data_IF_957263905957
#
_entry.id   IF_957263905957
#
_cell.length_a   1.000
_cell.length_b   1.000
_cell.length_c   1.000
_cell.angle_alpha   90.00
_cell.angle_beta   90.00
_cell.angle_gamma   90.00
#
_symmetry.space_group_name_H-M   'P 1'
#
loop_
_entity.id
_entity.type
_entity.pdbx_description
1 polymer ?
#
# COMPACT_ATOMS: atom_id res chain seq x y z
N UNK A 1 0.67 4.06 3.49
CA UNK A 1 0.50 3.01 4.22
C UNK A 1 1.11 1.82 3.77
N UNK A 2 1.83 0.82 5.18
CA UNK A 2 2.53 -0.35 4.66
C UNK A 2 1.77 -0.80 5.66
N UNK A 3 2.23 -2.28 5.56
CA UNK A 3 1.98 -3.48 6.68
C UNK A 3 1.58 -4.70 5.72
N UNK A 4 1.32 -5.91 5.44
CA UNK A 4 1.23 -7.52 5.85
C UNK A 4 0.00 -7.16 4.29
N UNK A 5 0.26 -7.91 3.40
CA UNK A 5 -0.56 -8.16 2.48
C UNK A 5 -2.17 -8.68 2.86
N UNK A 6 -2.94 -8.09 1.69
CA UNK A 6 -4.18 -8.03 1.97
C UNK A 6 -5.25 -7.92 2.94
N UNK A 7 -4.51 -6.54 3.72
CA UNK A 7 -4.83 -6.44 4.79
C UNK A 7 -5.63 -4.46 4.64
N UNK A 8 -5.84 -4.35 3.23
CA UNK A 8 -6.75 -3.43 2.62
C UNK A 8 -5.83 -1.72 2.63
N UNK A 9 -5.08 -1.59 2.55
CA UNK A 9 -4.07 -0.41 2.20
C UNK A 9 -4.72 0.19 0.82
N UNK A 10 -4.64 -0.83 -0.11
CA UNK A 10 -5.03 -0.69 -1.95
C UNK A 10 -6.61 -0.04 -1.77
N UNK A 11 -7.37 -1.15 -1.07
CA UNK A 11 -8.81 -0.74 -0.65
C UNK A 11 -9.00 0.48 -0.27
N UNK A 12 -8.38 0.49 1.16
CA UNK A 12 -8.59 1.76 1.84
C UNK A 12 -8.27 3.43 0.92
N UNK A 13 -7.31 3.45 0.03
CA UNK A 13 -6.91 4.08 -1.09
C UNK A 13 -8.74 4.81 -2.22
N UNK A 14 -8.92 3.00 -2.21
CA UNK A 14 -10.06 3.09 -3.22
C UNK A 14 -11.36 4.06 -2.76
N UNK A 15 -11.13 3.70 -1.90
CA UNK A 15 -12.53 4.02 -0.42
C UNK A 15 -12.73 5.64 -0.57
N UNK A 16 -11.85 5.77 -0.14
CA UNK A 16 -10.93 7.34 -0.08
C UNK A 16 -11.65 8.07 -1.42
N UNK A 17 -11.18 7.41 -2.35
CA UNK A 17 -11.33 8.07 -4.05
C UNK A 17 -12.74 8.57 -4.22
N UNK A 18 -13.80 7.23 -3.92
CA UNK A 18 -14.93 7.13 -3.95
C UNK A 18 -15.91 7.49 -3.11
N UNK A 19 -15.57 8.21 -1.88
CA UNK A 19 -15.78 9.22 -1.12
C UNK A 19 -15.84 10.40 -1.39
N UNK A 20 -14.66 11.18 -1.84
CA UNK A 20 -14.39 12.44 -2.48
C UNK A 20 -13.97 12.32 -3.61
N UNK A 21 -14.96 11.57 -4.73
CA UNK A 21 -14.88 12.19 -6.19
C UNK A 21 -15.82 13.17 -6.61
N UNK A 22 -17.25 13.20 -5.49
CA UNK A 22 -18.55 14.18 -5.76
C UNK A 22 -17.51 15.42 -5.49
N UNK A 23 -16.83 15.41 -4.11
CA UNK A 23 -16.21 16.18 -4.10
C UNK A 23 -14.88 16.84 -4.68
N UNK A 24 -14.55 16.87 -5.78
CA UNK A 24 -13.62 17.15 -6.95
C UNK A 24 -12.74 16.34 -6.58
N UNK A 25 -12.21 15.03 -5.71
CA UNK A 25 -11.18 14.36 -5.41
C UNK A 25 -10.64 13.63 -7.18
N UNK A 26 -9.43 13.73 -7.70
CA UNK A 26 -9.35 12.62 -8.74
C UNK A 26 -7.93 11.90 -8.26
N UNK A 27 -7.62 10.63 -8.73
CA UNK A 27 -6.78 9.94 -8.33
C UNK A 27 -5.91 9.15 -9.76
N UNK A 28 -4.86 9.87 -9.33
CA UNK A 28 -3.61 9.13 -10.50
C UNK A 28 -2.89 8.25 -10.40
N UNK A 29 -2.99 6.93 -10.84
CA UNK A 29 -1.76 5.91 -10.13
C UNK A 29 -0.84 6.11 -11.15
N UNK A 30 0.18 5.89 -10.47
CA UNK A 30 1.53 6.00 -11.36
C UNK A 30 2.23 4.52 -10.72
N UNK A 31 2.80 4.15 -12.21
CA UNK A 31 3.54 2.82 -11.52
C UNK A 31 5.22 3.03 -11.79
N UNK A 32 5.61 1.93 -11.14
CA UNK A 32 7.34 2.17 -10.55
C UNK A 32 8.11 2.53 -12.01
N UNK A 33 7.80 2.18 -13.50
CA UNK A 33 8.41 2.53 -14.70
C UNK A 33 8.11 4.05 -14.96
N UNK A 34 7.18 4.57 -14.70
CA UNK A 34 6.47 5.95 -15.32
C UNK A 34 7.02 6.94 -13.47
N UNK A 35 7.89 6.66 -12.86
CA UNK A 35 8.32 7.62 -11.73
C UNK A 35 8.91 9.01 -12.48
N UNK A 36 9.63 8.48 -13.57
CA UNK A 36 10.67 10.05 -14.16
C UNK A 36 9.65 10.81 -14.71
N UNK A 37 8.47 10.67 -14.71
CA UNK A 37 7.23 11.31 -15.59
C UNK A 37 6.71 12.17 -14.31
N UNK A 38 7.01 11.94 -13.30
CA UNK A 38 6.42 12.26 -11.91
C UNK A 38 6.00 13.99 -12.02
N UNK A 39 7.52 14.60 -12.30
CA UNK A 39 7.48 16.32 -12.34
C UNK A 39 6.36 16.87 -13.18
N UNK A 40 6.23 16.13 -14.51
CA UNK A 40 5.54 16.38 -15.84
C UNK A 40 4.34 15.74 -15.49
N UNK A 41 3.49 14.94 -14.60
CA UNK A 41 1.99 14.88 -14.29
C UNK A 41 2.33 15.74 -13.39
N UNK A 42 2.77 16.31 -12.49
CA UNK A 42 2.43 17.21 -11.43
C UNK A 42 2.44 18.72 -12.11
N UNK A 43 3.23 18.87 -12.99
CA UNK A 43 3.05 20.46 -13.92
C UNK A 43 2.06 20.62 -14.44
N UNK A 44 1.29 19.08 -15.08
CA UNK A 44 0.34 19.38 -16.05
C UNK A 44 -1.30 19.53 -15.08
N UNK A 45 -1.25 18.92 -13.55
CA UNK A 45 -2.53 18.84 -13.23
C UNK A 45 -2.44 20.01 -11.66
N UNK A 46 -1.04 20.68 -11.68
CA UNK A 46 -1.00 21.86 -10.25
C UNK A 46 -1.78 23.14 -10.27
N UNK A 47 -2.55 23.50 -11.65
CA UNK A 47 -3.00 24.50 -12.50
C UNK A 47 -4.88 23.69 -11.95
N UNK A 48 -4.87 22.90 -12.43
CA UNK A 48 -6.06 22.36 -12.53
C UNK A 48 -7.64 22.50 -11.09
N UNK A 49 -8.02 23.07 -11.30
CA UNK A 49 -9.65 23.25 -10.01
C UNK A 49 -10.14 21.75 -9.40
N UNK A 50 -9.21 20.78 -9.49
CA UNK A 50 -9.25 19.40 -8.72
C UNK A 50 -8.31 19.29 -7.35
N UNK A 51 -8.85 18.55 -6.71
CA UNK A 51 -7.70 17.86 -5.80
C UNK A 51 -7.16 16.66 -6.21
N UNK A 52 -5.67 16.36 -6.10
CA UNK A 52 -5.64 15.00 -7.04
C UNK A 52 -4.57 14.02 -6.14
N UNK A 53 -4.79 12.78 -5.93
CA UNK A 53 -3.86 11.72 -5.33
C UNK A 53 -2.77 11.18 -6.20
N UNK A 54 -2.02 11.65 -6.19
CA UNK A 54 -1.10 10.35 -6.49
C UNK A 54 -0.85 9.47 -6.18
N UNK A 55 -1.29 7.94 -6.93
CA UNK A 55 -1.10 6.75 -6.10
C UNK A 55 -0.08 5.57 -6.27
N UNK A 56 0.66 5.91 -5.67
CA UNK A 56 1.64 4.50 -6.28
C UNK A 56 1.57 2.93 -5.21
N UNK A 57 1.16 2.09 -6.09
CA UNK A 57 0.62 0.60 -5.36
C UNK A 57 2.14 0.30 -5.01
N UNK A 58 1.81 -0.88 -4.20
CA UNK A 58 3.59 -1.83 -3.92
C UNK A 58 4.58 -1.01 -3.90
N UNK A 59 5.21 0.24 -3.93
CA UNK A 59 6.21 0.44 -3.37
C UNK A 59 7.23 0.03 -3.20
N UNK A 60 8.04 -0.46 -3.77
CA UNK A 60 9.29 -0.90 -2.77
C UNK A 60 10.44 -0.83 -4.25
N UNK A 61 11.89 -0.29 -3.32
CA UNK A 61 13.11 -0.21 -4.23
C UNK A 61 13.97 -1.50 -3.87
N UNK A 62 14.77 -2.13 -4.89
CA UNK A 62 16.09 -2.72 -5.09
C UNK A 62 17.27 -1.95 -4.91
N UNK A 63 18.46 -2.95 -3.97
CA UNK A 63 19.78 -2.14 -4.09
C UNK A 63 20.25 -0.99 -4.85
N UNK A 64 20.06 -1.58 -6.24
CA UNK A 64 20.67 -0.38 -7.31
C UNK A 64 19.85 -0.29 -8.18
N UNK A 65 18.46 0.44 -7.44
CA UNK A 65 17.20 1.25 -8.54
C UNK A 65 17.49 2.89 -8.09
N UNK A 66 17.24 3.58 -9.02
CA UNK A 66 17.59 4.74 -9.22
C UNK A 66 16.47 5.92 -9.19
N UNK A 67 14.87 5.21 -9.50
CA UNK A 67 13.53 5.74 -9.43
C UNK A 67 13.37 6.32 -7.98
N UNK A 68 13.47 6.00 -6.72
CA UNK A 68 13.51 6.89 -5.75
C UNK A 68 13.66 8.33 -5.87
N UNK A 69 14.78 8.34 -6.94
CA UNK A 69 15.26 9.90 -6.85
C UNK A 69 14.47 10.70 -7.12
N UNK A 70 13.45 10.43 -8.21
CA UNK A 70 12.69 11.05 -9.08
C UNK A 70 11.66 11.06 -8.02
N UNK A 71 11.02 10.35 -7.04
CA UNK A 71 10.02 10.59 -6.52
C UNK A 71 10.60 11.54 -4.97
N UNK A 72 12.15 11.21 -4.42
CA UNK A 72 12.70 12.00 -3.77
C UNK A 72 11.92 13.78 -4.27
N UNK A 73 12.79 13.69 -5.27
CA UNK A 73 12.86 15.31 -5.72
C UNK A 73 11.32 15.86 -5.78
N UNK A 74 10.65 15.18 -6.21
CA UNK A 74 8.97 15.65 -5.82
C UNK A 74 8.82 15.79 -4.83
N UNK A 75 8.77 15.11 -3.71
CA UNK A 75 8.57 15.38 -2.15
C UNK A 75 9.27 16.29 -1.73
N UNK A 76 10.32 16.14 -2.28
CA UNK A 76 11.35 17.58 -1.30
C UNK A 76 10.60 18.91 -2.26
N UNK A 77 9.97 19.05 -3.31
CA UNK A 77 9.42 19.97 -3.91
C UNK A 77 10.79 20.95 -4.54
N UNK A 78 11.74 20.52 -4.44
CA UNK A 78 12.83 21.06 -5.51
C UNK A 78 12.80 22.37 -5.19
N UNK A 79 12.78 23.33 -6.26
CA UNK A 79 12.90 24.99 -6.29
C UNK A 79 11.73 25.37 -6.65
N UNK A 80 10.47 24.15 -7.44
CA UNK A 80 9.15 24.70 -7.40
C UNK A 80 8.39 24.49 -5.80
N UNK A 81 7.40 25.67 -5.67
CA UNK A 81 6.77 25.63 -4.13
C UNK A 81 5.71 24.28 -4.83
N UNK A 82 5.34 23.45 -3.36
CA UNK A 82 4.73 22.49 -3.69
C UNK A 82 3.57 22.73 -3.85
N UNK A 83 2.89 21.78 -4.57
CA UNK A 83 1.39 21.86 -5.06
C UNK A 83 0.28 21.64 -4.06
N UNK A 84 -0.09 22.68 -3.66
CA UNK A 84 -1.40 22.71 -2.50
C UNK A 84 -2.57 21.40 -2.70
N UNK A 85 -2.96 21.50 -4.34
CA UNK A 85 -3.58 20.50 -4.64
C UNK A 85 -3.68 19.18 -4.95
N UNK A 86 -2.40 18.85 -4.29
CA UNK A 86 -1.88 17.42 -4.80
C UNK A 86 -1.25 16.46 -3.69
N UNK A 87 -1.59 15.49 -3.18
CA UNK A 87 -0.97 14.42 -2.48
C UNK A 87 -0.35 13.39 -3.46
N UNK A 88 0.45 12.73 -2.55
CA UNK A 88 1.14 11.50 -3.02
C UNK A 88 1.23 10.49 -1.71
N UNK A 89 0.35 9.80 -2.45
CA UNK A 89 -0.12 8.21 -1.46
C UNK A 89 0.69 7.34 -2.07
N UNK A 90 1.13 6.08 -1.24
CA UNK A 90 2.15 4.98 -1.56
C UNK A 90 1.60 4.08 -0.63
N UNK A 91 1.58 3.19 -1.22
CA UNK A 91 1.36 1.62 -0.46
C UNK A 91 2.65 0.90 -0.59
N UNK A 92 2.92 0.13 0.62
CA UNK A 92 4.19 -0.75 0.93
C UNK A 92 3.92 -2.06 1.23
N UNK A 93 4.23 -3.12 1.31
CA UNK A 93 4.41 -4.52 1.84
C UNK A 93 5.19 -4.23 2.97
N UNK A 94 6.17 -3.16 3.23
CA UNK A 94 7.98 -3.08 3.60
C UNK A 94 7.51 -1.74 4.57
N UNK A 95 8.52 -2.20 5.83
CA UNK A 95 7.85 -0.71 6.58
C UNK A 95 8.69 0.60 5.99
N UNK A 96 10.35 0.21 5.45
CA UNK A 96 11.70 0.88 4.98
C UNK A 96 11.22 0.97 3.44
N UNK A 97 10.06 0.05 2.59
CA UNK A 97 10.49 0.39 1.26
C UNK A 97 11.48 -0.35 0.83
N UNK A 98 12.56 -0.77 1.41
CA UNK A 98 13.68 -2.03 1.11
C UNK A 98 13.69 -2.87 1.72
N UNK A 99 14.32 -4.09 0.90
CA UNK A 99 14.48 -5.33 1.28
C UNK A 99 15.50 -5.32 2.37
N UNK A 100 14.60 -5.56 3.87
CA UNK A 100 16.08 -6.11 4.76
C UNK A 100 16.54 -7.01 4.65
N UNK A 101 17.79 -7.38 3.89
CA UNK A 101 18.23 -9.06 4.45
C UNK A 101 18.62 -9.58 5.74
N UNK A 102 18.80 -11.06 5.75
CA UNK A 102 19.40 -10.95 6.94
C UNK A 102 20.52 -10.84 7.18
N UNK A 103 21.20 -10.56 6.65
CA UNK A 103 22.79 -9.84 6.83
C UNK A 103 23.35 -8.69 6.85
N UNK A 104 21.73 -7.60 6.86
CA UNK A 104 21.96 -6.50 7.28
C UNK A 104 22.09 -6.60 8.81
N UNK A 105 21.86 -7.53 9.79
CA UNK A 105 22.03 -7.28 10.83
C UNK A 105 23.48 -7.66 11.76
N UNK A 106 23.98 -8.50 10.62
CA UNK A 106 24.87 -9.23 11.38
C UNK A 106 26.68 -8.41 10.97
N UNK A 107 26.40 -7.29 9.84
CA UNK A 107 27.98 -6.74 9.21
C UNK A 107 28.03 -5.80 9.82
N UNK A 108 28.66 -5.75 10.91
CA UNK A 108 29.55 -4.76 11.21
C UNK A 108 31.06 -4.64 10.93
N UNK A 109 31.87 -4.66 9.89
CA UNK A 109 32.66 -5.62 10.00
C UNK A 109 33.27 -5.90 8.62
N UNK A 110 32.45 -5.11 7.60
CA UNK A 110 33.61 -4.95 6.30
C UNK A 110 33.59 -3.58 5.12
N UNK A 111 34.50 -3.29 4.76
CA UNK A 111 35.22 -2.27 3.73
C UNK A 111 34.35 -1.43 2.61
N UNK A 112 33.62 -3.22 1.99
CA UNK A 112 32.82 -2.74 1.08
C UNK A 112 31.78 -2.30 1.43
N UNK A 113 31.02 -2.00 2.65
CA UNK A 113 29.66 -1.47 3.18
C UNK A 113 28.93 -0.24 3.04
N UNK A 114 30.32 0.40 3.02
CA UNK A 114 30.11 1.97 2.67
C UNK A 114 29.04 2.48 1.90
N UNK A 115 29.26 2.10 0.43
CA UNK A 115 28.39 2.41 -0.39
C UNK A 115 26.92 2.20 -0.66
N UNK A 116 26.49 0.94 -0.34
CA UNK A 116 25.67 0.63 0.47
C UNK A 116 24.95 1.27 1.90
N UNK A 117 25.19 1.42 3.00
CA UNK A 117 24.98 2.32 4.07
C UNK A 117 24.63 3.36 3.55
N UNK A 118 25.48 4.38 2.28
CA UNK A 118 24.59 5.56 1.88
C UNK A 118 23.77 5.62 1.02
N UNK A 119 23.31 4.78 0.32
CA UNK A 119 22.27 4.25 -0.59
C UNK A 119 21.39 3.81 0.45
N UNK A 120 21.10 2.87 1.17
CA UNK A 120 19.92 2.59 2.19
C UNK A 120 19.74 3.70 3.44
N UNK A 121 20.41 4.73 3.80
CA UNK A 121 20.54 5.95 4.33
C UNK A 121 19.30 7.38 3.48
N UNK A 122 20.27 7.13 2.37
CA UNK A 122 19.25 7.93 1.39
C UNK A 122 17.39 7.19 0.98
N UNK A 123 17.15 6.02 0.86
CA UNK A 123 16.31 5.30 0.85
C UNK A 123 15.44 6.05 2.13
N UNK A 124 15.48 5.35 3.35
CA UNK A 124 15.25 5.30 4.46
C UNK A 124 14.69 7.31 4.36
N UNK A 125 15.82 7.81 4.21
CA UNK A 125 15.96 9.57 4.28
C UNK A 125 14.33 9.81 3.51
N UNK A 126 14.09 8.80 2.54
CA UNK A 126 12.90 9.11 1.73
C UNK A 126 11.19 9.08 2.45
N UNK A 127 11.19 7.65 2.96
CA UNK A 127 10.13 7.41 3.86
C UNK A 127 10.11 8.20 5.13
N UNK A 128 11.46 9.08 5.72
CA UNK A 128 11.00 10.05 6.28
C UNK A 128 10.17 11.36 5.68
N UNK A 129 10.08 11.17 4.38
CA UNK A 129 9.44 12.55 3.88
C UNK A 129 7.93 12.70 3.66
N UNK A 130 7.68 11.23 4.11
CA UNK A 130 6.36 10.88 3.85
C UNK A 130 5.93 11.32 5.35
N UNK A 131 4.78 12.56 5.09
CA UNK A 131 4.40 13.52 6.18
C UNK A 131 3.20 12.46 7.57
N UNK A 132 2.79 11.44 6.91
CA UNK A 132 2.02 10.40 7.73
C UNK A 132 2.20 9.19 7.06
N UNK A 133 2.50 8.29 8.10
CA UNK A 133 2.64 6.83 7.86
C UNK A 133 1.46 5.80 8.60
N UNK A 134 0.99 5.45 8.38
CA UNK A 134 -0.21 4.12 8.71
C UNK A 134 -0.10 3.01 8.43
N UNK A 135 0.11 2.24 9.38
CA UNK A 135 0.39 0.71 9.69
C UNK A 135 -0.69 -0.40 9.28
N UNK A 136 -0.76 -1.45 8.82
CA UNK A 136 -1.88 -2.11 8.18
C UNK A 136 -1.46 -3.52 8.84
N UNK A 137 -2.19 -3.76 10.02
CA UNK A 137 -2.00 -5.20 10.54
C UNK A 137 -2.58 -6.47 9.88
N UNK A 138 -2.22 -7.59 10.31
CA UNK A 138 -3.16 -8.70 9.87
C UNK A 138 -4.04 -8.69 11.03
N UNK A 139 -5.45 -8.87 10.66
CA UNK A 139 -6.47 -8.96 11.65
C UNK A 139 -6.43 -10.35 12.61
N UNK A 140 -6.54 -9.88 13.92
CA UNK A 140 -6.80 -11.28 14.99
C UNK A 140 -8.04 -11.99 13.91
N UNK A 141 -7.97 -13.41 14.82
CA UNK A 141 -9.19 -13.92 14.24
C UNK A 141 -10.53 -13.68 14.30
N UNK A 142 -11.02 -12.88 15.47
CA UNK A 142 -12.08 -12.18 15.94
C UNK A 142 -12.35 -11.20 14.71
N UNK A 143 -11.47 -10.47 14.11
CA UNK A 143 -11.52 -9.31 13.01
C UNK A 143 -11.86 -9.78 11.82
N UNK A 144 -11.04 -11.48 11.72
CA UNK A 144 -11.09 -12.00 10.41
C UNK A 144 -12.65 -12.69 10.29
N UNK A 145 -13.19 -13.01 11.36
CA UNK A 145 -14.69 -13.71 11.17
C UNK A 145 -15.75 -12.81 11.23
N UNK A 146 -15.55 -11.02 11.52
CA UNK A 146 -16.19 -10.49 11.57
C UNK A 146 -15.97 -9.69 9.87
N UNK A 147 -14.76 -9.75 9.41
CA UNK A 147 -15.00 -9.34 7.71
C UNK A 147 -15.70 -10.47 7.09
N UNK A 148 -15.14 -12.06 7.47
CA UNK A 148 -16.22 -12.96 6.79
C UNK A 148 -17.58 -12.38 6.68
N UNK A 149 -17.96 -12.49 7.86
CA UNK A 149 -20.01 -12.53 8.38
C UNK A 149 -20.46 -11.05 7.09
N UNK A 150 -19.65 -9.57 7.45
CA UNK A 150 -19.55 -8.43 6.95
C UNK A 150 -19.75 -9.22 5.33
N UNK A 151 -19.05 -9.38 5.16
CA UNK A 151 -18.85 -9.61 3.06
C UNK A 151 -19.73 -10.61 2.83
N UNK A 152 -20.05 -11.82 4.07
CA UNK A 152 -21.24 -12.81 3.43
C UNK A 152 -22.63 -11.92 3.46
N UNK A 153 -22.80 -11.34 4.65
CA UNK A 153 -24.44 -10.29 4.40
C UNK A 153 -24.29 -9.86 3.12
N UNK A 154 -23.33 -8.96 3.32
CA UNK A 154 -23.11 -8.01 1.60
C UNK A 154 -23.70 -8.14 0.62
N UNK A 155 -23.43 -9.81 0.49
CA UNK A 155 -23.38 -10.90 -0.72
C UNK A 155 -24.75 -11.55 -0.49
N UNK A 156 -25.75 -11.50 0.50
CA UNK A 156 -26.70 -12.06 0.11
C UNK A 156 -26.72 -13.58 1.09
N UNK A 157 -25.14 -14.43 1.19
CA UNK A 157 -25.51 -15.28 1.46
C UNK A 157 -25.92 -15.66 2.75
N UNK A 158 -26.95 -16.77 2.81
CA UNK A 158 -27.70 -17.19 3.67
C UNK A 158 -27.38 -18.52 5.20
N UNK A 159 -25.99 -18.50 5.07
CA UNK A 159 -25.24 -19.45 5.54
C UNK A 159 -25.12 -18.94 7.38
N UNK A 160 -25.87 -19.85 8.37
CA UNK A 160 -25.58 -19.08 9.78
C UNK A 160 -24.27 -18.87 9.89
N UNK A 161 -24.15 -18.05 10.87
CA UNK A 161 -22.42 -17.37 11.65
C UNK A 161 -21.85 -18.17 12.01
N UNK A 162 -22.33 -19.28 12.21
CA UNK A 162 -21.55 -20.46 13.32
C UNK A 162 -20.74 -21.63 12.00
N UNK A 163 -21.44 -21.64 10.72
CA UNK A 163 -21.27 -22.32 9.58
C UNK A 163 -20.12 -21.86 8.78
N UNK A 164 -20.76 -20.40 8.86
CA UNK A 164 -19.53 -19.47 8.22
C UNK A 164 -18.20 -19.53 8.62
N UNK A 165 -18.34 -19.45 10.21
CA UNK A 165 -17.15 -19.75 11.07
C UNK A 165 -16.19 -20.69 10.73
N UNK A 166 -16.98 -22.01 11.15
CA UNK A 166 -16.15 -23.04 10.98
C UNK A 166 -15.47 -23.46 9.28
N UNK A 167 -16.16 -23.20 8.09
CA UNK A 167 -16.03 -22.82 6.98
C UNK A 167 -14.68 -22.00 6.71
N UNK A 168 -14.72 -21.08 6.84
CA UNK A 168 -13.85 -19.83 7.16
C UNK A 168 -12.38 -20.37 7.56
N UNK A 169 -12.63 -21.12 8.48
CA UNK A 169 -11.33 -21.51 9.53
C UNK A 169 -10.73 -22.40 8.49
N UNK A 170 -11.28 -23.23 7.77
CA UNK A 170 -10.74 -24.46 7.24
C UNK A 170 -10.30 -23.71 6.03
N UNK A 171 -10.91 -22.79 5.51
CA UNK A 171 -10.08 -22.27 4.29
C UNK A 171 -9.19 -21.79 4.53
N UNK A 172 -9.13 -20.88 5.91
CA UNK A 172 -7.53 -20.17 6.40
C UNK A 172 -6.38 -21.18 6.26
N UNK A 173 -6.28 -21.71 6.86
CA UNK A 173 -5.64 -22.66 7.05
C UNK A 173 -4.78 -23.39 5.36
N UNK A 174 -5.97 -23.23 4.60
CA UNK A 174 -5.08 -23.82 3.48
C UNK A 174 -5.00 -22.34 2.45
N UNK A 175 -5.43 -21.65 2.83
CA UNK A 175 -5.24 -20.49 1.52
C UNK A 175 -4.64 -19.21 2.14
N UNK A 176 -3.22 -19.29 3.10
CA UNK A 176 -2.46 -17.88 2.88
C UNK A 176 -2.92 -16.91 4.51
N UNK A 177 -3.64 -17.18 5.55
CA UNK A 177 -4.12 -17.19 6.53
C UNK A 177 -5.10 -15.96 6.69
N UNK A 178 -4.98 -15.45 7.57
CA UNK A 178 -5.62 -14.38 8.12
C UNK A 178 -5.70 -13.19 7.41
N UNK A 179 -6.30 -12.57 6.37
CA UNK A 179 -6.64 -11.26 5.43
C UNK A 179 -7.42 -11.71 5.01
N UNK A 180 -7.81 -9.59 4.81
CA UNK A 180 -9.37 -9.05 3.59
C UNK A 180 -9.08 -9.91 2.58
N UNK A 181 -8.16 -10.24 1.98
CA UNK A 181 -8.30 -10.99 0.82
C UNK A 181 -7.93 -12.33 0.68
N UNK A 182 -7.93 -13.22 1.82
CA UNK A 182 -8.29 -14.60 2.13
C UNK A 182 -10.23 -14.64 2.06
N UNK A 183 -10.45 -13.47 3.35
CA UNK A 183 -12.12 -13.65 3.73
C UNK A 183 -12.74 -13.15 2.26
N UNK A 184 -12.35 -12.28 1.05
CA UNK A 184 -12.97 -12.18 -0.11
C UNK A 184 -13.06 -13.49 -1.00
N UNK A 185 -12.08 -14.23 -1.38
CA UNK A 185 -11.57 -15.24 -1.67
C UNK A 185 -12.55 -16.42 -1.11
N UNK A 186 -12.91 -16.58 0.19
CA UNK A 186 -13.56 -17.28 0.83
C UNK A 186 -15.17 -17.20 0.17
N UNK A 187 -15.82 -15.79 0.13
CA UNK A 187 -16.70 -15.48 -0.23
C UNK A 187 -17.08 -16.09 -1.43
N UNK A 188 -15.70 -15.44 -2.45
CA UNK A 188 -16.08 -15.86 -3.78
C UNK A 188 -15.96 -17.44 -4.11
N UNK A 189 -15.51 -17.97 -3.43
CA UNK A 189 -15.48 -19.50 -3.38
C UNK A 189 -16.92 -20.00 -2.93
N UNK A 190 -17.95 -19.19 -1.99
CA UNK A 190 -19.34 -19.79 -1.64
C UNK A 190 -19.83 -19.54 -2.57
N UNK A 191 -19.98 -17.95 -3.42
CA UNK A 191 -20.69 -17.66 -4.37
C UNK A 191 -20.59 -18.63 -5.78
N UNK A 192 -19.38 -18.82 -6.46
CA UNK A 192 -19.55 -20.24 -7.17
C UNK A 192 -20.04 -21.77 -6.48
N UNK A 193 -20.38 -21.92 -5.53
CA UNK A 193 -21.23 -23.42 -5.22
C UNK A 193 -22.53 -23.17 -5.61
N UNK A 194 -22.95 -22.01 -5.19
CA UNK A 194 -24.77 -21.90 -5.90
C UNK A 194 -24.95 -21.85 -7.23
#
# INVERSE_FOLDING_TARGET
LYGDRGTGKSTSIKAVANRFWPDGLRVIQVYRHQMKMLSRIISAIRTRNYRFIIYMDDLSFEDFETEYKYLKAVIEGGLESKAENILIYATSNRRHLIKETWDDRNDMEHTQDMHRSDTMEEKLSLVNRFGVTISYTKPTPKEFMEIVITLARKQGIAMSDEDLKKEANKWELSHGGLSGRTAQQFINYLLGKE
#
